data_IF_002092690147
#
_entry.id   IF_002092690147
#
_cell.length_a   1.000
_cell.length_b   1.000
_cell.length_c   1.000
_cell.angle_alpha   90.00
_cell.angle_beta   90.00
_cell.angle_gamma   90.00
#
_symmetry.space_group_name_H-M   'P 1'
#
loop_
_entity.id
_entity.type
_entity.pdbx_description
1 polymer ?
#
# COMPACT_ATOMS: atom_id res chain seq x y z
N UNK A 1 14.87 21.62 10.12
CA UNK A 1 14.42 20.14 10.11
C UNK A 1 14.89 19.64 10.93
N UNK A 2 14.63 19.95 12.25
CA UNK A 2 15.27 18.54 13.42
C UNK A 2 15.30 17.04 12.65
N UNK A 3 16.41 16.73 13.30
CA UNK A 3 16.60 14.90 12.58
C UNK A 3 15.70 14.27 12.57
N UNK A 4 14.83 14.25 13.86
CA UNK A 4 13.93 13.57 14.05
C UNK A 4 12.50 13.40 13.17
N UNK A 5 12.58 14.62 12.42
CA UNK A 5 11.53 15.04 11.80
C UNK A 5 11.73 14.07 10.16
N UNK A 6 13.34 14.26 9.92
CA UNK A 6 14.31 12.82 8.61
C UNK A 6 13.63 12.01 8.55
N UNK A 7 13.78 11.31 9.61
CA UNK A 7 13.39 9.34 9.51
C UNK A 7 12.51 9.32 9.78
N UNK A 8 11.24 10.16 10.19
CA UNK A 8 9.78 10.18 10.03
C UNK A 8 9.56 10.05 8.74
N UNK A 9 9.96 11.20 8.25
CA UNK A 9 9.74 11.20 6.87
C UNK A 9 9.96 10.46 5.80
N UNK A 10 11.20 9.34 5.98
CA UNK A 10 11.90 7.87 5.43
C UNK A 10 10.81 6.97 5.80
N UNK A 11 10.56 6.82 7.00
CA UNK A 11 9.57 5.59 7.61
C UNK A 11 8.47 6.61 7.02
N UNK A 12 7.59 6.60 6.37
CA UNK A 12 6.40 7.05 6.07
C UNK A 12 6.49 6.82 4.65
N UNK A 13 7.84 7.12 3.54
CA UNK A 13 8.05 6.94 2.29
C UNK A 13 7.84 5.36 2.28
N UNK A 14 8.97 5.16 3.14
CA UNK A 14 8.82 2.96 3.40
C UNK A 14 7.59 2.45 3.61
N UNK A 15 6.58 2.73 4.20
CA UNK A 15 5.72 2.39 4.48
C UNK A 15 4.62 2.99 3.05
N UNK A 16 4.80 4.19 2.45
CA UNK A 16 4.16 4.22 0.96
C UNK A 16 4.63 2.76 0.30
N UNK A 17 5.56 2.19 0.02
CA UNK A 17 6.19 1.38 -0.76
C UNK A 17 5.72 0.33 -0.14
N UNK A 18 5.44 -0.04 0.86
CA UNK A 18 5.16 -1.57 1.41
C UNK A 18 3.77 -1.46 0.93
N UNK A 19 2.89 -0.57 0.85
CA UNK A 19 1.11 -0.82 0.71
C UNK A 19 0.87 -1.91 -0.20
N UNK A 20 1.73 -1.78 -1.42
CA UNK A 20 1.23 -3.03 -2.64
C UNK A 20 1.71 -3.73 -1.91
N UNK A 21 3.11 -4.51 -1.61
CA UNK A 21 3.29 -5.62 -1.54
C UNK A 21 2.41 -6.69 -0.27
N UNK A 22 1.88 -5.43 0.78
CA UNK A 22 1.70 -6.04 2.05
C UNK A 22 0.04 -6.51 1.91
N UNK A 23 -0.52 -6.16 0.64
CA UNK A 23 -2.10 -6.04 -0.06
C UNK A 23 -1.90 -7.34 -0.73
N UNK A 24 -0.51 -7.68 -1.57
CA UNK A 24 0.09 -9.05 -2.50
C UNK A 24 -0.32 -10.28 -1.60
N UNK A 25 0.46 -9.97 0.10
CA UNK A 25 0.91 -10.84 0.68
C UNK A 25 -0.44 -11.51 1.15
N UNK A 26 -1.09 -10.49 1.77
CA UNK A 26 -2.57 -10.78 2.54
C UNK A 26 -3.70 -11.45 1.41
N UNK A 27 -3.69 -10.84 -0.03
CA UNK A 27 -4.59 -11.78 -1.01
C UNK A 27 -4.13 -12.98 -0.80
N UNK A 28 -3.09 -13.16 -0.81
CA UNK A 28 -2.35 -14.93 -1.62
C UNK A 28 -2.37 -15.60 -0.07
N UNK A 29 -2.33 -15.08 0.75
CA UNK A 29 -2.80 -16.02 2.14
C UNK A 29 -4.25 -15.91 2.24
N UNK A 30 -5.40 -15.60 2.05
CA UNK A 30 -6.47 -15.59 1.97
C UNK A 30 -6.76 -17.02 1.32
N UNK A 31 -6.52 -16.53 0.04
CA UNK A 31 -7.07 -17.57 -1.09
C UNK A 31 -6.65 -19.24 -0.58
N UNK A 32 -4.76 -18.96 -0.50
CA UNK A 32 -4.98 -20.11 0.42
C UNK A 32 -5.17 -21.13 1.62
N UNK A 33 -5.69 -19.92 2.46
CA UNK A 33 -6.79 -20.17 3.48
C UNK A 33 -8.17 -20.93 3.11
N UNK A 34 -8.84 -19.75 1.86
CA UNK A 34 -10.13 -20.53 1.33
C UNK A 34 -9.82 -22.01 0.91
N UNK A 35 -8.66 -22.82 0.48
CA UNK A 35 -8.64 -23.87 0.19
C UNK A 35 -8.41 -24.98 1.13
N UNK A 36 -7.51 -24.43 2.18
CA UNK A 36 -6.90 -25.26 3.49
C UNK A 36 -7.92 -25.55 4.42
N UNK A 37 -9.17 -23.81 4.98
CA UNK A 37 -9.85 -24.38 6.01
C UNK A 37 -10.95 -25.12 5.55
N UNK A 38 -11.73 -25.66 6.36
CA UNK A 38 -12.78 -26.41 6.82
C UNK A 38 -13.81 -25.68 6.40
N UNK A 39 -15.12 -25.88 5.50
CA UNK A 39 -15.86 -25.16 5.67
C UNK A 39 -16.76 -24.45 6.88
N UNK A 40 -16.11 -24.75 8.32
CA UNK A 40 -16.58 -24.70 9.56
C UNK A 40 -16.33 -23.18 10.09
N UNK A 41 -15.19 -22.63 9.12
CA UNK A 41 -14.86 -21.16 9.41
C UNK A 41 -15.99 -20.37 9.00
N UNK A 42 -16.52 -19.57 9.62
CA UNK A 42 -17.00 -17.85 9.32
C UNK A 42 -16.72 -16.82 8.71
N UNK A 43 -15.30 -17.30 8.13
CA UNK A 43 -14.78 -16.11 7.46
C UNK A 43 -14.03 -16.21 6.39
N UNK A 44 -15.27 -15.41 5.19
CA UNK A 44 -14.98 -15.31 3.94
C UNK A 44 -13.68 -14.90 3.26
N UNK A 45 -12.77 -15.59 3.06
CA UNK A 45 -11.21 -15.65 2.69
C UNK A 45 -11.43 -15.39 1.25
N UNK A 46 -12.40 -15.96 0.65
CA UNK A 46 -12.44 -15.40 -0.75
C UNK A 46 -12.49 -14.16 -0.88
N UNK A 47 -13.70 -13.48 -0.75
CA UNK A 47 -14.00 -12.33 -0.42
C UNK A 47 -12.57 -11.33 -0.29
N UNK A 48 -12.07 -11.61 1.20
CA UNK A 48 -11.24 -11.23 2.01
C UNK A 48 -9.81 -11.21 0.95
N UNK A 49 -10.20 -12.06 -0.06
CA UNK A 49 -8.65 -12.45 -1.08
C UNK A 49 -9.19 -11.51 -1.81
N UNK A 50 -9.85 -10.84 -2.76
CA UNK A 50 -10.40 -10.46 -3.71
C UNK A 50 -10.27 -8.86 -3.27
N UNK A 51 -11.08 -8.68 -2.44
CA UNK A 51 -10.39 -7.33 -1.26
C UNK A 51 -9.40 -6.45 -1.16
N UNK A 52 -8.51 -7.50 -1.36
CA UNK A 52 -6.92 -7.16 -0.72
C UNK A 52 -5.88 -7.14 -2.43
N UNK A 53 -6.23 -7.94 -3.30
CA UNK A 53 -6.00 -8.14 -4.45
C UNK A 53 -6.23 -6.57 -5.48
N UNK A 54 -7.56 -6.30 -5.02
CA UNK A 54 -7.88 -4.86 -5.81
C UNK A 54 -7.17 -4.05 -5.19
N UNK A 55 -6.90 -3.76 -3.79
CA UNK A 55 -5.86 -2.74 -3.35
C UNK A 55 -4.24 -3.08 -3.73
N UNK A 56 -4.17 -4.29 -3.86
CA UNK A 56 -2.30 -4.38 -4.76
C UNK A 56 -2.47 -3.87 -5.82
N UNK A 57 -3.84 -4.06 -6.84
CA UNK A 57 -4.03 -3.16 -8.11
C UNK A 57 -4.01 -1.59 -8.14
N UNK A 58 -4.58 -1.11 -7.03
CA UNK A 58 -4.44 0.07 -6.55
C UNK A 58 -2.88 0.88 -6.78
N UNK A 59 -2.36 -0.08 -5.42
CA UNK A 59 -1.18 0.94 -5.10
C UNK A 59 0.17 -0.02 -5.84
N UNK A 60 -0.27 -1.09 -7.01
CA UNK A 60 1.71 -1.39 -7.55
C UNK A 60 2.18 -0.43 -8.57
N UNK A 61 1.94 0.71 -8.85
CA UNK A 61 2.30 1.78 -9.52
C UNK A 61 3.30 1.89 -8.92
N UNK A 62 2.84 2.51 -7.06
CA UNK A 62 4.06 3.12 -6.52
C UNK A 62 5.11 2.48 -6.08
N UNK A 63 5.04 1.02 -5.89
CA UNK A 63 5.77 0.25 -5.85
C UNK A 63 7.21 0.78 -6.59
N UNK A 64 7.11 0.83 -7.67
CA UNK A 64 8.15 0.79 -9.03
C UNK A 64 8.51 2.02 -9.14
N UNK A 65 7.92 3.07 -8.36
CA UNK A 65 8.42 4.43 -8.13
C UNK A 65 10.14 4.40 -7.18
N UNK A 66 10.87 5.08 -8.49
CA UNK A 66 11.87 5.43 -7.59
C UNK A 66 12.30 6.44 -6.20
N UNK A 67 12.90 5.67 -5.00
CA UNK A 67 12.25 6.67 -3.54
C UNK A 67 12.91 8.08 -3.63
N UNK A 68 13.50 8.52 -4.92
CA UNK A 68 13.90 9.85 -5.49
C UNK A 68 12.60 10.62 -6.24
N UNK A 69 11.52 10.05 -6.80
CA UNK A 69 10.71 10.54 -7.70
C UNK A 69 9.38 10.99 -6.96
N UNK A 70 9.19 9.86 -5.39
CA UNK A 70 8.21 10.34 -4.49
C UNK A 70 8.04 12.15 -4.20
N UNK A 71 9.75 12.20 -3.81
CA UNK A 71 9.62 13.99 -3.47
C UNK A 71 9.47 15.25 -4.56
N UNK A 72 9.59 14.98 -5.78
CA UNK A 72 8.92 15.66 -6.83
C UNK A 72 7.68 16.09 -6.70
N UNK A 73 6.85 14.82 -6.67
CA UNK A 73 4.80 14.73 -6.76
C UNK A 73 4.47 15.71 -5.90
N UNK A 74 4.83 15.54 -4.54
CA UNK A 74 4.72 16.01 -3.35
C UNK A 74 4.90 18.33 -3.34
N UNK A 75 6.48 18.15 -4.19
CA UNK A 75 6.68 19.55 -4.69
C UNK A 75 5.79 20.32 -5.62
N UNK A 76 5.21 19.18 -7.08
CA UNK A 76 4.18 19.96 -8.02
C UNK A 76 2.65 19.85 -7.38
N UNK A 77 2.04 18.99 -6.42
CA UNK A 77 1.44 19.46 -5.78
C UNK A 77 1.05 20.32 -4.86
N UNK A 78 2.07 20.84 -3.90
CA UNK A 78 1.83 22.11 -3.05
C UNK A 78 1.46 23.41 -3.64
N UNK A 79 2.19 23.07 -5.49
CA UNK A 79 2.54 24.82 -6.20
C UNK A 79 0.84 25.03 -6.65
N UNK A 80 0.17 23.72 -6.90
CA UNK A 80 -1.15 23.61 -8.08
C UNK A 80 -2.59 24.18 -6.54
N UNK A 81 -2.23 24.33 -5.18
CA UNK A 81 -3.60 25.00 -4.73
C UNK A 81 -3.39 26.66 -5.00
N UNK A 82 -3.84 27.03 -5.77
CA UNK A 82 -3.78 28.52 -6.51
C UNK A 82 -5.41 28.62 -5.79
N UNK A 83 -5.40 29.81 -4.44
CA UNK A 83 -6.38 30.41 -3.94
C UNK A 83 -6.99 31.02 -4.80
N UNK A 84 -8.88 30.58 -5.20
CA UNK A 84 -9.71 31.29 -5.32
C UNK A 84 -10.78 30.52 -5.38
#
# INVERSE_FOLDING_TARGET
LKPIDNELEHLCDLCGLLIAPIHLYWALWAFLQGLLTKPTSTFDYINYGKIRLAQYQKHKQNFFLPLNHSRKTSNIQLETVHYF
#
